data_IF_527927960970
#
_entry.id   IF_527927960970
#
_cell.length_a   1.000
_cell.length_b   1.000
_cell.length_c   1.000
_cell.angle_alpha   90.00
_cell.angle_beta   90.00
_cell.angle_gamma   90.00
#
_symmetry.space_group_name_H-M   'P 1'
#
loop_
_entity.id
_entity.type
_entity.pdbx_description
1 polymer ?
#
# COMPACT_ATOMS: atom_id res chain seq x y z
N UNK A 1 11.89 14.87 -6.16
CA UNK A 1 11.38 14.55 -4.63
C UNK A 1 10.96 13.32 -5.56
N UNK A 2 11.50 12.24 -4.92
CA UNK A 2 10.35 10.83 -5.23
C UNK A 2 8.79 11.05 -4.42
N UNK A 3 7.94 10.46 -4.93
CA UNK A 3 6.58 10.49 -4.99
C UNK A 3 5.67 9.04 -5.07
N UNK A 4 5.11 8.73 -3.81
CA UNK A 4 4.48 7.43 -3.95
C UNK A 4 3.22 7.82 -3.78
N UNK A 5 2.40 6.69 -3.90
CA UNK A 5 1.06 6.94 -3.95
C UNK A 5 0.93 5.45 -2.87
N UNK A 6 0.77 5.41 -1.78
CA UNK A 6 0.06 4.25 -0.66
C UNK A 6 -1.99 4.41 -0.74
N UNK A 7 -1.61 3.17 -0.83
CA UNK A 7 -3.55 2.88 -1.32
C UNK A 7 -3.99 2.11 0.15
N UNK A 8 -4.50 2.00 0.41
CA UNK A 8 -5.19 1.23 1.83
C UNK A 8 -6.88 0.59 1.94
N UNK A 9 -6.93 -0.21 1.75
CA UNK A 9 -8.21 -0.79 1.55
C UNK A 9 -8.72 -2.26 2.74
N UNK A 10 -9.88 -2.36 2.81
CA UNK A 10 -10.64 -3.51 3.74
C UNK A 10 -10.06 -4.57 4.11
N UNK A 11 -8.82 -4.48 3.60
CA UNK A 11 -8.32 -6.29 4.39
C UNK A 11 -7.45 -5.56 5.35
N UNK A 12 -7.52 -6.91 6.63
CA UNK A 12 -6.92 -6.21 7.62
C UNK A 12 -5.30 -6.22 7.22
N UNK A 13 -4.85 -5.72 8.36
CA UNK A 13 -3.30 -5.67 8.35
C UNK A 13 -3.06 -3.99 8.43
N UNK A 14 -3.90 -2.85 8.54
CA UNK A 14 -3.37 -1.57 8.36
C UNK A 14 -2.63 -1.16 9.23
N UNK A 15 -2.01 -2.02 10.34
CA UNK A 15 -0.69 -1.35 10.77
C UNK A 15 0.70 -1.66 9.56
N UNK A 16 0.64 -1.95 8.47
CA UNK A 16 1.29 -2.67 7.48
C UNK A 16 1.17 -0.82 6.95
N UNK A 17 0.05 -0.37 6.59
CA UNK A 17 -0.02 1.23 5.88
C UNK A 17 0.49 2.15 6.47
N UNK A 18 0.17 2.01 7.58
CA UNK A 18 0.53 2.62 8.74
C UNK A 18 2.26 3.16 8.50
N UNK A 19 2.89 2.18 9.05
CA UNK A 19 4.41 2.12 9.11
C UNK A 19 4.61 2.32 7.66
N UNK A 20 4.45 1.65 6.44
CA UNK A 20 5.00 2.19 5.52
C UNK A 20 4.89 3.77 5.22
N UNK A 21 3.79 4.30 5.58
CA UNK A 21 3.48 5.48 5.51
C UNK A 21 4.28 6.62 6.25
N UNK A 22 4.76 6.05 7.63
CA UNK A 22 5.46 6.65 9.02
C UNK A 22 6.86 6.20 7.90
N UNK A 23 7.49 5.78 7.70
CA UNK A 23 8.87 5.46 7.21
C UNK A 23 9.03 6.08 6.08
N UNK A 24 7.88 6.20 5.00
CA UNK A 24 8.43 7.12 3.97
C UNK A 24 8.54 8.53 4.22
N UNK A 25 7.30 9.25 4.94
CA UNK A 25 7.78 10.34 5.77
C UNK A 25 8.99 10.56 6.15
N UNK A 26 9.07 10.01 7.12
CA UNK A 26 10.50 10.40 7.70
C UNK A 26 11.57 10.79 6.95
N UNK A 27 11.69 9.84 5.13
CA UNK A 27 12.83 9.63 4.57
C UNK A 27 12.51 10.96 3.82
N UNK A 28 11.69 12.09 3.92
CA UNK A 28 10.65 12.94 3.32
C UNK A 28 10.54 12.98 2.00
N UNK A 29 9.96 11.63 1.93
CA UNK A 29 9.21 11.46 0.54
C UNK A 29 7.83 11.59 0.38
N UNK A 30 7.54 12.25 -0.62
CA UNK A 30 6.60 12.82 -0.54
C UNK A 30 5.14 11.67 -0.65
N UNK A 31 4.32 11.08 0.13
CA UNK A 31 3.20 10.29 -0.05
C UNK A 31 2.01 10.87 -0.41
N UNK A 32 1.33 10.53 -1.47
CA UNK A 32 -0.05 10.55 -1.85
C UNK A 32 -0.60 9.46 -1.42
N UNK A 33 -1.78 9.66 -0.43
CA UNK A 33 -2.64 8.71 0.56
C UNK A 33 -3.75 8.50 0.02
N UNK A 34 -4.47 7.22 -0.28
CA UNK A 34 -6.06 7.47 -0.50
C UNK A 34 -6.38 6.15 0.48
N UNK A 35 -7.69 5.73 0.44
CA UNK A 35 -8.26 4.98 1.75
C UNK A 35 -9.48 4.70 0.92
N UNK A 36 -9.93 3.35 0.92
CA UNK A 36 -11.54 3.06 0.82
C UNK A 36 -12.01 3.55 2.09
N UNK A 37 -13.58 3.46 1.67
CA UNK A 37 -14.52 3.14 2.86
C UNK A 37 -14.17 1.97 4.12
N UNK A 38 -13.98 0.92 3.46
CA UNK A 38 -13.99 -0.08 3.80
C UNK A 38 -12.47 -0.29 4.70
N UNK A 39 -11.59 0.20 4.04
CA UNK A 39 -10.28 0.31 4.89
C UNK A 39 -10.15 1.63 5.74
N UNK A 40 -10.98 2.62 6.10
CA UNK A 40 -10.89 3.18 6.97
C UNK A 40 -11.50 2.90 8.13
N UNK A 41 -12.51 1.91 8.22
CA UNK A 41 -13.32 1.31 9.15
C UNK A 41 -12.62 -0.10 9.92
N UNK A 42 -11.86 -1.06 8.88
CA UNK A 42 -10.80 -1.71 9.77
C UNK A 42 -9.88 -1.07 10.14
N UNK A 43 -8.91 0.07 9.76
CA UNK A 43 -8.37 0.81 10.26
C UNK A 43 -8.62 1.10 11.16
N UNK A 44 -9.77 1.94 11.61
CA UNK A 44 -10.15 2.05 13.00
C UNK A 44 -10.75 1.04 14.19
N UNK A 45 -10.73 -0.11 14.04
CA UNK A 45 -11.44 -1.06 14.52
C UNK A 45 -10.06 -1.84 15.01
N UNK A 46 -8.76 -1.84 13.88
CA UNK A 46 -7.71 -2.47 14.12
C UNK A 46 -6.72 -1.94 15.55
N UNK A 47 -7.06 -0.37 15.18
CA UNK A 47 -5.88 0.41 15.75
C UNK A 47 -6.58 0.93 16.76
N UNK A 48 -7.95 0.88 17.54
CA UNK A 48 -8.52 1.12 18.17
C UNK A 48 -8.81 2.64 18.51
N UNK A 49 -8.83 3.17 17.10
CA UNK A 49 -8.13 5.13 16.91
C UNK A 49 -9.32 5.50 15.77
N UNK A 50 -9.70 7.04 16.02
CA UNK A 50 -10.77 6.90 14.70
C UNK A 50 -9.53 7.37 13.76
N UNK A 51 -9.96 7.47 12.11
CA UNK A 51 -9.05 7.45 10.82
C UNK A 51 -8.75 8.79 11.18
N UNK A 52 -9.09 10.50 11.63
CA UNK A 52 -8.83 11.05 11.50
C UNK A 52 -7.48 11.40 12.13
N UNK A 53 -7.51 11.01 13.59
CA UNK A 53 -7.01 10.91 14.71
C UNK A 53 -5.77 10.37 14.15
N UNK A 54 -5.68 9.23 13.67
CA UNK A 54 -4.41 8.22 12.84
C UNK A 54 -3.41 9.41 11.62
N UNK A 55 -4.39 9.77 11.07
CA UNK A 55 -3.89 10.33 10.08
C UNK A 55 -3.45 12.17 10.82
N UNK A 56 -3.90 12.80 11.57
CA UNK A 56 -3.05 13.82 11.84
C UNK A 56 -1.91 13.37 13.16
N UNK A 57 -2.15 12.13 13.59
CA UNK A 57 -0.62 11.85 13.97
C UNK A 57 0.34 11.29 12.90
N UNK A 58 -0.30 10.74 11.70
CA UNK A 58 0.92 11.25 10.53
C UNK A 58 1.32 12.22 9.77
N UNK A 59 0.60 13.11 10.09
CA UNK A 59 1.33 14.57 9.80
C UNK A 59 1.99 15.47 10.72
N UNK A 60 1.64 15.61 11.82
CA UNK A 60 2.09 16.30 12.92
C UNK A 60 3.54 16.78 12.78
N UNK A 61 4.43 15.95 12.27
CA UNK A 61 5.35 16.13 11.89
C UNK A 61 6.59 16.32 9.94
N UNK A 62 4.84 15.82 9.35
CA UNK A 62 5.17 15.68 8.06
C UNK A 62 4.23 16.91 7.00
N UNK A 63 4.95 17.26 6.61
CA UNK A 63 4.36 18.19 5.59
C UNK A 63 3.78 17.89 3.94
N UNK A 64 4.66 16.49 3.72
CA UNK A 64 4.52 15.65 2.72
C UNK A 64 3.16 14.66 2.34
N UNK A 65 2.74 14.41 2.97
CA UNK A 65 1.57 13.73 3.58
C UNK A 65 0.45 14.57 2.54
N UNK A 66 0.07 14.15 1.35
CA UNK A 66 -1.21 14.21 0.75
C UNK A 66 -2.19 13.55 0.94
N UNK A 67 -3.74 13.43 1.30
CA UNK A 67 -4.58 12.88 1.32
C UNK A 67 -5.54 12.37 0.05
N UNK A 68 -5.98 11.95 -0.44
CA UNK A 68 -6.74 11.96 -1.26
C UNK A 68 -8.16 11.42 -1.46
N UNK A 69 -9.44 11.95 -1.19
CA UNK A 69 -10.70 11.39 -1.82
C UNK A 69 -10.96 10.58 -2.47
N UNK A 70 -11.36 9.06 -2.15
CA UNK A 70 -11.38 8.18 -3.07
C UNK A 70 -12.66 8.38 -3.87
N UNK A 71 -13.38 8.95 -3.87
CA UNK A 71 -14.28 9.73 -5.18
C UNK A 71 -14.11 10.60 -5.83
N UNK A 72 -12.30 11.51 -5.72
CA UNK A 72 -12.27 12.04 -6.68
C UNK A 72 -11.34 11.96 -7.37
N UNK A 73 -12.00 11.63 -9.03
CA UNK A 73 -11.23 11.36 -9.89
C UNK A 73 -10.75 12.82 -10.48
N UNK A 74 -10.67 13.68 -10.26
CA UNK A 74 -10.12 15.07 -10.75
C UNK A 74 -8.91 15.05 -10.27
N UNK A 75 -8.02 14.18 -8.52
CA UNK A 75 -7.15 14.22 -8.14
C UNK A 75 -6.09 13.87 -9.53
N UNK A 76 -4.45 14.57 -9.19
CA UNK A 76 -3.36 14.16 -9.60
C UNK A 76 -3.34 12.92 -10.41
N UNK A 77 -3.62 12.13 -9.32
CA UNK A 77 -3.26 10.52 -9.14
C UNK A 77 -3.87 9.58 -10.05
N UNK A 78 -5.14 10.02 -10.72
CA UNK A 78 -5.91 9.81 -11.35
C UNK A 78 -5.22 9.57 -12.88
N UNK A 79 -4.27 10.86 -13.18
CA UNK A 79 -3.33 10.84 -14.59
C UNK A 79 -1.89 10.18 -14.38
N UNK A 80 -2.30 9.74 -15.81
CA UNK A 80 -0.73 9.56 -16.37
C UNK A 80 0.43 10.69 -16.38
N UNK A 81 -0.04 12.18 -16.73
CA UNK A 81 0.34 13.30 -16.59
C UNK A 81 1.37 14.12 -15.24
N UNK A 82 0.49 12.89 -13.74
CA UNK A 82 1.35 13.75 -12.98
C UNK A 82 2.02 12.46 -12.57
N UNK A 83 3.32 12.76 -12.98
CA UNK A 83 4.64 11.72 -12.50
C UNK A 83 4.58 11.46 -11.15
N UNK A 84 4.20 10.21 -10.66
CA UNK A 84 4.77 9.22 -9.19
C UNK A 84 5.75 8.17 -9.86
N UNK A 85 6.44 8.08 -8.58
CA UNK A 85 7.27 6.92 -8.91
C UNK A 85 7.37 5.71 -8.61
N UNK A 86 5.89 5.12 -7.77
CA UNK A 86 5.49 3.67 -7.30
C UNK A 86 4.19 4.11 -6.87
N UNK A 87 3.72 2.97 -6.55
CA UNK A 87 2.09 2.92 -6.10
C UNK A 87 2.25 1.68 -5.23
N UNK A 88 1.80 1.93 -3.93
CA UNK A 88 1.83 0.97 -2.86
C UNK A 88 0.48 0.79 -2.36
N UNK A 89 -0.27 -0.48 -2.35
CA UNK A 89 -1.36 -1.06 -1.76
C UNK A 89 -1.17 -1.79 -0.94
N UNK A 90 -1.63 -1.03 0.45
CA UNK A 90 -1.25 -1.52 1.68
C UNK A 90 -2.19 -1.59 3.11
N UNK A 91 -2.72 -2.41 3.59
CA UNK A 91 -3.11 -4.17 2.99
C UNK A 91 -3.78 -3.64 1.92
N UNK A 92 -4.11 -4.56 0.88
CA UNK A 92 -5.05 -5.11 -0.52
C UNK A 92 -5.99 -5.83 -0.03
N UNK A 93 -7.06 -5.39 -0.38
CA UNK A 93 -8.41 -6.59 -0.13
C UNK A 93 -8.84 -7.19 -1.43
N UNK A 94 -8.98 -8.62 -1.78
CA UNK A 94 -9.09 -9.01 -2.61
C UNK A 94 -10.43 -8.64 -3.40
N UNK A 95 -11.08 -8.01 -2.94
CA UNK A 95 -11.93 -7.49 -3.66
C UNK A 95 -11.44 -6.39 -4.94
N UNK A 96 -10.73 -5.50 -3.84
CA UNK A 96 -9.76 -4.46 -4.78
C UNK A 96 -8.89 -4.86 -5.94
N UNK A 97 -8.11 -5.56 -5.39
CA UNK A 97 -7.39 -7.03 -6.26
C UNK A 97 -7.98 -7.52 -7.63
N UNK A 98 -9.45 -7.51 -7.52
CA UNK A 98 -9.85 -8.34 -8.55
C UNK A 98 -10.65 -6.74 -9.22
N UNK A 99 -10.70 -6.04 -8.85
CA UNK A 99 -10.97 -4.88 -9.67
C UNK A 99 -10.04 -4.23 -10.56
N UNK A 100 -8.66 -4.15 -9.84
CA UNK A 100 -7.72 -4.06 -10.60
C UNK A 100 -7.44 -4.60 -11.92
N UNK A 101 -7.30 -6.34 -11.27
CA UNK A 101 -6.84 -6.96 -12.14
C UNK A 101 -7.70 -7.25 -13.53
N UNK A 102 -9.04 -6.59 -13.55
CA UNK A 102 -10.32 -6.76 -14.74
C UNK A 102 -10.21 -4.76 -14.97
N UNK A 103 -8.86 -4.40 -14.53
CA UNK A 103 -9.25 -2.55 -15.27
C UNK A 103 -10.13 -1.92 -15.07
N UNK A 104 -10.82 -2.03 -13.77
CA UNK A 104 -12.75 -1.55 -13.74
C UNK A 104 -12.41 -0.38 -13.79
N UNK A 105 -11.42 -0.04 -12.56
CA UNK A 105 -11.19 1.31 -12.51
C UNK A 105 -12.48 2.14 -11.67
N UNK A 106 -13.40 1.89 -11.06
CA UNK A 106 -14.49 2.50 -10.49
C UNK A 106 -14.23 3.63 -8.97
N UNK A 107 -13.33 3.75 -8.79
CA UNK A 107 -12.75 4.79 -7.81
C UNK A 107 -11.10 5.00 -7.67
N UNK A 108 -10.71 6.39 -6.77
CA UNK A 108 -9.51 7.09 -7.58
C UNK A 108 -8.49 5.92 -6.93
N UNK A 109 -8.86 5.02 -6.30
CA UNK A 109 -7.55 4.18 -5.84
C UNK A 109 -7.12 3.09 -6.67
N UNK A 110 -7.87 2.35 -7.41
CA UNK A 110 -8.13 1.71 -8.72
C UNK A 110 -7.80 2.33 -10.19
N UNK A 111 -8.32 3.78 -10.02
CA UNK A 111 -7.68 4.21 -11.24
C UNK A 111 -6.13 4.30 -11.29
N UNK A 112 -5.80 5.03 -9.90
CA UNK A 112 -4.26 5.20 -10.01
C UNK A 112 -3.49 4.21 -10.26
N UNK A 113 -3.84 2.48 -9.74
CA UNK A 113 -3.55 1.48 -9.82
C UNK A 113 -3.56 1.76 -11.65
N UNK A 114 -4.07 1.41 -12.07
CA UNK A 114 -4.72 1.52 -13.67
C UNK A 114 -3.86 2.48 -14.76
N UNK A 115 -2.98 3.52 -14.18
CA UNK A 115 -2.74 4.60 -14.23
C UNK A 115 -1.29 4.51 -14.17
N UNK A 116 -0.47 3.17 -12.81
CA UNK A 116 0.77 3.02 -13.01
C UNK A 116 0.53 1.70 -13.64
N UNK A 117 0.08 0.92 -14.39
CA UNK A 117 0.04 -0.25 -14.59
C UNK A 117 0.46 0.49 -15.95
N UNK A 118 -0.47 1.17 -16.74
CA UNK A 118 -0.19 1.78 -18.37
C UNK A 118 1.02 2.72 -18.46
N UNK A 119 1.12 3.28 -17.82
CA UNK A 119 2.37 4.34 -17.44
C UNK A 119 3.67 3.69 -17.52
N UNK A 120 3.71 1.99 -17.26
CA UNK A 120 4.54 1.12 -16.58
C UNK A 120 5.24 1.46 -15.29
N UNK A 121 4.89 2.39 -14.46
CA UNK A 121 5.18 2.39 -13.20
C UNK A 121 5.15 1.33 -12.01
N UNK A 122 6.24 1.08 -11.01
CA UNK A 122 6.24 -0.14 -10.26
C UNK A 122 5.01 0.22 -9.35
N UNK A 123 4.39 -0.95 -9.72
CA UNK A 123 2.75 -1.42 -8.68
C UNK A 123 3.25 -2.44 -7.53
N UNK A 124 3.30 -1.88 -6.14
CA UNK A 124 2.74 -3.33 -5.28
C UNK A 124 1.95 -3.63 -4.67
N UNK A 125 1.31 -4.77 -4.81
CA UNK A 125 -0.07 -5.01 -4.27
C UNK A 125 0.65 -6.00 -3.09
N UNK A 126 -0.06 -5.25 -1.97
CA UNK A 126 0.26 -6.34 -0.72
C UNK A 126 -0.86 -7.14 -0.08
N UNK A 127 -1.50 -7.70 -0.88
CA UNK A 127 -2.47 -8.73 -0.35
C UNK A 127 -2.67 -9.42 1.37
N UNK A 128 -3.62 -9.41 2.02
CA UNK A 128 -3.54 -10.11 3.24
C UNK A 128 -4.91 -10.76 3.13
N UNK A 129 -4.89 -12.22 2.78
CA UNK A 129 -6.15 -12.62 3.03
C UNK A 129 -5.29 -14.54 2.92
N UNK A 130 -6.50 -15.22 3.54
CA UNK A 130 -6.04 -16.80 3.46
C UNK A 130 -7.32 -17.77 4.08
N UNK A 131 -7.65 -18.77 3.33
CA UNK A 131 -7.03 -19.56 2.68
C UNK A 131 -7.24 -18.59 1.45
N UNK A 132 -6.75 -18.47 -0.12
CA UNK A 132 -6.41 -18.45 -1.15
C UNK A 132 -7.57 -19.38 -1.98
N UNK A 133 -8.77 -19.01 -2.90
CA UNK A 133 -9.73 -19.87 -3.86
C UNK A 133 -8.94 -19.51 -5.03
N UNK A 134 -9.30 -20.09 -5.74
CA UNK A 134 -8.73 -20.47 -7.47
C UNK A 134 -8.77 -18.78 -7.63
N UNK A 135 -10.11 -18.10 -8.04
CA UNK A 135 -10.36 -16.65 -8.21
C UNK A 135 -9.08 -15.42 -7.85
N UNK A 136 -8.76 -15.97 -6.33
CA UNK A 136 -7.41 -14.93 -5.98
C UNK A 136 -6.17 -15.02 -6.40
N UNK A 137 -6.36 -16.99 -6.72
CA UNK A 137 -4.72 -16.63 -7.68
C UNK A 137 -4.56 -16.56 -8.36
N UNK A 138 -5.83 -16.49 -9.89
CA UNK A 138 -5.76 -15.85 -11.50
C UNK A 138 -5.83 -14.39 -11.29
N UNK A 139 -6.18 -13.76 -10.56
CA UNK A 139 -5.95 -12.61 -10.61
C UNK A 139 -4.82 -11.93 -9.90
N UNK A 140 -4.02 -12.54 -9.25
CA UNK A 140 -3.01 -12.54 -8.79
C UNK A 140 -1.91 -13.11 -9.77
N UNK A 141 -1.89 -13.87 -10.23
CA UNK A 141 -1.07 -14.25 -11.96
C UNK A 141 -1.65 -13.24 -12.91
N UNK A 142 -2.73 -12.72 -13.31
CA UNK A 142 -2.96 -11.96 -14.27
C UNK A 142 -1.99 -10.26 -13.75
N UNK A 143 -2.37 -10.08 -12.61
CA UNK A 143 -1.39 -8.86 -12.28
C UNK A 143 -0.20 -8.94 -12.45
N UNK A 144 0.64 -10.46 -12.06
CA UNK A 144 1.85 -10.84 -11.88
C UNK A 144 2.94 -10.86 -13.27
N UNK A 145 2.02 -11.45 -14.42
CA UNK A 145 1.94 -11.21 -15.70
C UNK A 145 2.17 -10.00 -16.55
N UNK A 146 1.54 -8.64 -15.80
CA UNK A 146 1.57 -7.20 -16.06
C UNK A 146 2.42 -6.11 -15.43
N UNK A 147 3.32 -6.92 -14.76
CA UNK A 147 4.53 -6.35 -14.06
C UNK A 147 4.36 -5.63 -12.89
N UNK A 148 2.76 -6.08 -12.19
CA UNK A 148 3.05 -5.80 -11.09
C UNK A 148 3.28 -6.71 -10.12
N UNK A 149 3.92 -6.34 -9.41
CA UNK A 149 4.44 -7.06 -8.06
C UNK A 149 3.26 -7.75 -6.91
N UNK A 150 3.13 -8.78 -6.87
CA UNK A 150 2.42 -9.12 -5.98
C UNK A 150 3.60 -9.97 -4.70
N UNK A 151 3.15 -8.96 -3.35
CA UNK A 151 3.61 -9.19 -2.02
C UNK A 151 2.52 -9.79 -1.29
N UNK A 152 2.37 -10.65 -0.53
CA UNK A 152 1.79 -10.67 0.13
C UNK A 152 2.17 -10.33 1.42
N UNK A 153 1.43 -10.38 2.69
CA UNK A 153 1.50 -10.09 4.00
C UNK A 153 1.69 -11.23 4.95
N UNK A 154 3.47 -12.04 4.35
CA UNK A 154 3.93 -13.50 4.75
C UNK A 154 5.05 -13.27 5.45
N UNK A 155 4.97 -13.06 6.63
CA UNK A 155 6.36 -12.29 7.43
C UNK A 155 6.90 -13.89 7.35
N UNK A 156 8.15 -13.14 7.19
CA UNK A 156 9.53 -14.57 7.76
C UNK A 156 9.54 -14.20 9.41
N UNK A 157 10.57 -15.58 9.73
CA UNK A 157 10.68 -15.54 11.17
C UNK A 157 12.24 -15.72 11.08
N UNK A 158 13.15 -15.84 10.17
CA UNK A 158 14.69 -15.90 10.48
C UNK A 158 15.49 -15.01 11.06
N UNK A 159 14.72 -13.64 11.11
CA UNK A 159 15.54 -12.50 11.74
C UNK A 159 15.47 -12.89 13.33
N UNK A 160 14.10 -13.77 13.73
CA UNK A 160 14.07 -14.13 14.97
C UNK A 160 13.28 -12.72 15.78
N UNK A 161 12.05 -12.48 15.53
CA UNK A 161 11.26 -11.13 15.38
C UNK A 161 10.94 -11.49 17.07
N UNK A 162 10.82 -10.61 17.70
CA UNK A 162 10.37 -10.74 19.52
C UNK A 162 9.15 -9.79 19.55
N UNK A 163 9.27 -9.19 18.58
CA UNK A 163 7.57 -8.36 18.52
C UNK A 163 6.85 -8.14 17.51
N UNK A 164 5.64 -7.95 17.40
CA UNK A 164 4.45 -7.48 16.47
C UNK A 164 5.36 -6.39 15.27
N UNK A 165 6.01 -5.26 16.22
CA UNK A 165 6.82 -4.61 15.11
C UNK A 165 7.20 -4.82 14.17
N UNK A 166 8.76 -5.92 14.89
CA UNK A 166 9.23 -6.63 13.82
C UNK A 166 8.92 -7.57 13.18
N UNK A 167 7.97 -7.87 13.20
CA UNK A 167 6.60 -8.89 12.31
C UNK A 167 6.27 -7.81 10.79
N UNK A 168 5.51 -6.50 11.48
CA UNK A 168 5.46 -5.63 11.07
C UNK A 168 6.49 -4.85 9.92
N UNK A 169 7.80 -4.70 10.24
CA UNK A 169 9.06 -4.41 9.87
C UNK A 169 9.44 -4.54 9.32
N UNK A 170 8.81 -6.15 9.39
CA UNK A 170 9.46 -7.33 7.88
C UNK A 170 8.93 -6.94 6.14
N UNK A 171 7.34 -6.87 6.68
CA UNK A 171 6.87 -6.81 5.29
C UNK A 171 7.16 -5.18 4.88
N UNK A 172 6.63 -4.21 5.56
CA UNK A 172 7.59 -2.73 5.32
C UNK A 172 8.94 -2.50 5.18
N UNK A 173 10.28 -3.25 5.51
CA UNK A 173 11.38 -3.12 4.80
C UNK A 173 11.51 -4.05 3.69
N UNK A 174 10.48 -5.29 2.95
CA UNK A 174 10.54 -5.98 1.61
C UNK A 174 9.82 -5.13 0.91
N UNK A 175 9.19 -3.85 1.08
CA UNK A 175 8.11 -3.06 0.44
C UNK A 175 9.32 -2.18 0.14
N UNK A 176 9.50 -1.69 1.26
CA UNK A 176 10.82 -0.53 0.79
C UNK A 176 12.17 -1.46 -0.13
N UNK A 177 12.66 -2.10 0.33
CA UNK A 177 13.76 -3.10 -1.01
C UNK A 177 13.29 -3.07 -2.29
N UNK A 178 11.91 -3.30 -2.42
CA UNK A 178 11.11 -3.63 -3.31
C UNK A 178 10.94 -2.05 -4.18
N UNK A 179 10.80 -1.11 -3.51
CA UNK A 179 10.97 0.76 -4.12
C UNK A 179 12.55 1.48 -4.23
N UNK A 180 13.28 0.17 -3.97
CA UNK A 180 14.46 -0.04 -4.06
C UNK A 180 15.13 2.09 -3.06
N UNK A 181 14.67 1.90 -1.90
CA UNK A 181 14.57 2.60 -0.64
C UNK A 181 15.26 1.85 0.19
N UNK A 182 17.08 1.99 0.71
CA UNK A 182 17.59 1.32 1.78
C UNK A 182 16.42 1.73 3.08
N UNK A 183 17.04 0.84 4.00
CA UNK A 183 16.04 0.68 5.31
C UNK A 183 16.64 -0.87 5.97
N UNK A 184 16.40 -0.23 7.31
CA UNK A 184 17.50 -1.59 8.34
C UNK A 184 15.97 -1.62 9.00
N UNK A 185 14.89 -1.79 8.57
CA UNK A 185 13.83 -2.20 9.84
C UNK A 185 13.69 -4.08 9.97
N UNK A 186 14.34 -4.51 9.38
CA UNK A 186 15.02 -5.75 9.53
C UNK A 186 16.00 -6.40 9.26
N UNK A 187 17.14 -7.32 9.60
CA UNK A 187 17.93 -8.03 9.72
C UNK A 187 18.00 -8.86 8.15
N UNK A 188 18.75 -8.17 7.38
CA UNK A 188 19.19 -8.69 5.71
C UNK A 188 19.60 -9.93 6.11
N UNK A 189 19.14 -10.73 5.79
CA UNK A 189 19.66 -12.59 5.28
C UNK A 189 21.25 -12.48 4.84
N UNK A 190 21.99 -13.11 5.50
CA UNK A 190 23.63 -12.82 5.43
C UNK A 190 23.86 -11.99 6.50
#
# INVERSE_FOLDING_TARGET
>A
MRKIIVGVTGASGSIYGITLVKQLLKRQIEVHMVCTENGKKVMEYEMEKNYETIVNELKKDHINLKLHNIEDLFSPIASGSFKTSAMVIVPCSMATLAEISNGISNNLLCRAADVCIKEKRKLIIVPRETPLSTIHLNNMLNLSKAGVTILPAMPGFYNRPESIEDIVNFIVGRILDELEIDNDLFKRWG
#
